data_IF_577048128059
#
_entry.id   IF_577048128059
#
_cell.length_a   1.000
_cell.length_b   1.000
_cell.length_c   1.000
_cell.angle_alpha   90.00
_cell.angle_beta   90.00
_cell.angle_gamma   90.00
#
_symmetry.space_group_name_H-M   'P 1'
#
loop_
_entity.id
_entity.type
_entity.pdbx_description
1 polymer ?
#
# COMPACT_ATOMS: atom_id res chain seq x y z
N UNK A 1 3.25 -10.88 6.50
CA UNK A 1 3.25 -11.88 5.57
C UNK A 1 4.55 -12.20 4.87
N UNK A 2 5.40 -11.42 4.18
CA UNK A 2 6.59 -12.06 3.43
C UNK A 2 7.54 -12.17 4.50
N UNK A 3 7.66 -11.98 5.64
CA UNK A 3 8.69 -12.49 6.58
C UNK A 3 8.46 -14.50 7.50
N UNK A 4 7.28 -14.57 7.01
CA UNK A 4 7.22 -15.39 7.19
C UNK A 4 6.44 -16.83 6.06
N UNK A 5 5.56 -16.23 5.09
CA UNK A 5 5.54 -17.49 3.99
C UNK A 5 5.98 -16.69 2.76
N UNK A 6 6.87 -15.68 2.56
CA UNK A 6 7.90 -15.73 1.57
C UNK A 6 6.89 -14.48 0.71
N UNK A 7 7.84 -14.34 -0.64
CA UNK A 7 7.51 -13.23 -1.62
C UNK A 7 5.87 -13.63 -2.36
N UNK A 8 6.12 -15.33 -2.82
CA UNK A 8 4.68 -15.07 -3.61
C UNK A 8 3.65 -15.54 -3.08
N UNK A 9 3.84 -15.82 -1.22
CA UNK A 9 2.19 -15.85 -0.66
C UNK A 9 1.62 -14.08 -0.81
N UNK A 10 2.89 -13.47 -0.30
CA UNK A 10 2.42 -12.00 -0.39
C UNK A 10 1.98 -11.27 -2.04
N UNK A 11 2.23 -11.60 -2.48
CA UNK A 11 1.68 -11.08 -3.67
C UNK A 11 0.69 -11.69 -3.98
N UNK A 12 0.39 -12.75 -4.47
CA UNK A 12 -1.22 -13.14 -4.22
C UNK A 12 -1.67 -13.08 -3.36
N UNK A 13 -1.48 -12.46 -2.06
CA UNK A 13 -2.55 -11.50 -1.10
C UNK A 13 -2.63 -10.35 -1.69
N UNK A 14 -1.25 -9.49 -2.07
CA UNK A 14 -1.47 -8.48 -2.73
C UNK A 14 -2.49 -8.55 -4.05
N UNK A 15 -2.67 -9.12 -4.79
CA UNK A 15 -3.59 -9.24 -5.91
C UNK A 15 -5.20 -9.54 -5.70
N UNK A 16 -5.02 -10.49 -4.87
CA UNK A 16 -6.24 -10.76 -4.10
C UNK A 16 -6.85 -10.02 -3.85
N UNK A 17 -6.49 -8.99 -2.86
CA UNK A 17 -6.66 -7.65 -2.41
C UNK A 17 -7.34 -6.45 -3.17
N UNK A 18 -6.41 -6.58 -4.37
CA UNK A 18 -6.78 -5.54 -5.36
C UNK A 18 -7.87 -5.75 -6.36
N UNK A 19 -7.88 -7.36 -6.31
CA UNK A 19 -9.21 -8.01 -7.02
C UNK A 19 -10.64 -7.98 -6.69
N UNK A 20 -10.35 -8.14 -4.75
CA UNK A 20 -11.68 -7.30 -3.79
C UNK A 20 -12.16 -6.05 -3.82
N UNK A 21 -10.98 -4.62 -4.03
CA UNK A 21 -11.04 -3.88 -4.34
C UNK A 21 -11.67 -2.94 -5.41
N UNK A 22 -11.74 -3.69 -6.49
CA UNK A 22 -11.98 -3.95 -8.09
C UNK A 22 -13.48 -4.05 -8.44
N UNK A 23 -13.87 -4.97 -7.56
CA UNK A 23 -15.39 -5.55 -7.51
C UNK A 23 -15.85 -4.86 -6.13
N UNK A 24 -15.62 -4.23 -5.50
CA UNK A 24 -15.81 -2.99 -4.73
C UNK A 24 -15.83 -1.67 -5.86
N UNK A 25 -15.43 -1.13 -6.07
CA UNK A 25 -15.70 -0.24 -7.10
C UNK A 25 -16.82 -0.45 -8.41
N UNK A 26 -16.57 -1.78 -8.40
CA UNK A 26 -17.78 -2.46 -9.80
C UNK A 26 -19.14 -1.94 -9.38
N UNK A 27 -19.43 -2.54 -7.59
CA UNK A 27 -20.88 -3.00 -6.74
C UNK A 27 -21.21 -1.15 -6.97
N UNK A 28 -20.00 -0.54 -6.35
CA UNK A 28 -20.61 1.16 -5.65
C UNK A 28 -20.66 1.93 -7.11
N UNK A 29 -20.41 1.49 -7.88
CA UNK A 29 -20.63 2.05 -9.34
C UNK A 29 -22.05 1.92 -9.82
N UNK A 30 -22.24 0.45 -9.82
CA UNK A 30 -23.99 -0.04 -9.76
C UNK A 30 -24.71 0.77 -9.45
N UNK A 31 -24.45 0.22 -8.27
CA UNK A 31 -25.40 1.28 -7.13
C UNK A 31 -25.62 2.53 -6.86
N UNK A 32 -24.43 3.29 -7.54
CA UNK A 32 -24.70 4.22 -7.87
C UNK A 32 -25.65 5.32 -8.81
N UNK A 33 -25.67 4.30 -10.16
CA UNK A 33 -26.73 4.61 -11.62
C UNK A 33 -28.05 3.86 -11.14
N UNK A 34 -28.10 3.14 -10.30
CA UNK A 34 -29.49 2.46 -9.65
C UNK A 34 -30.92 3.92 -8.89
N UNK A 35 -31.51 3.60 -9.53
CA UNK A 35 -32.64 4.97 -8.97
C UNK A 35 -32.69 5.07 -7.77
N UNK A 36 -32.51 5.91 -6.82
CA UNK A 36 -33.14 6.22 -5.45
C UNK A 36 -34.57 6.12 -5.30
N UNK A 37 -34.58 5.33 -3.87
CA UNK A 37 -36.24 5.19 -3.67
C UNK A 37 -36.91 6.71 -3.22
N UNK A 38 -37.92 6.96 -2.91
CA UNK A 38 -38.53 8.22 -3.50
C UNK A 38 -38.40 9.16 -2.02
N UNK A 39 -38.10 8.30 -1.04
CA UNK A 39 -38.36 8.62 0.49
C UNK A 39 -36.86 8.55 0.84
N UNK A 40 -35.70 8.62 -0.14
CA UNK A 40 -34.36 8.61 0.12
C UNK A 40 -33.66 10.51 -0.04
N UNK A 41 -33.15 11.12 0.41
CA UNK A 41 -33.06 12.46 0.66
C UNK A 41 -31.39 12.87 0.79
N UNK A 42 -30.72 11.59 0.99
CA UNK A 42 -29.20 12.05 0.91
C UNK A 42 -28.47 11.52 -0.41
N UNK A 43 -29.15 11.53 -1.63
CA UNK A 43 -29.06 10.76 -2.60
C UNK A 43 -27.49 11.75 -2.78
N UNK A 44 -27.32 12.56 -3.23
CA UNK A 44 -26.18 13.86 -3.63
C UNK A 44 -24.97 13.65 -2.61
N UNK A 45 -24.92 13.50 -1.09
CA UNK A 45 -24.25 13.10 -0.60
C UNK A 45 -23.30 11.63 -0.52
N UNK A 46 -24.64 10.53 -1.31
CA UNK A 46 -23.52 8.99 -1.50
C UNK A 46 -22.99 9.27 -2.65
N UNK A 47 -23.30 9.70 -3.87
CA UNK A 47 -22.89 10.28 -5.16
C UNK A 47 -21.94 10.71 -5.26
N UNK A 48 -21.50 11.86 -4.12
CA UNK A 48 -20.37 12.54 -3.69
C UNK A 48 -19.11 11.43 -3.35
N UNK A 49 -19.66 11.09 -2.18
CA UNK A 49 -18.76 10.08 -2.01
C UNK A 49 -18.08 9.15 -2.91
N UNK A 50 -18.73 8.02 -3.13
CA UNK A 50 -19.04 6.97 -4.15
C UNK A 50 -18.12 7.53 -5.52
N UNK A 51 -18.77 8.22 -5.91
CA UNK A 51 -18.37 8.92 -7.08
C UNK A 51 -16.91 9.47 -7.02
N UNK A 52 -16.09 9.62 -6.01
CA UNK A 52 -14.71 9.67 -6.00
C UNK A 52 -13.92 8.53 -5.70
N UNK A 53 -14.64 7.27 -5.14
CA UNK A 53 -14.09 5.73 -4.79
C UNK A 53 -13.11 5.52 -5.74
N UNK A 54 -13.57 5.06 -7.12
CA UNK A 54 -12.48 4.64 -8.54
C UNK A 54 -11.09 5.78 -8.26
N UNK A 55 -11.32 6.73 -8.05
CA UNK A 55 -10.04 7.63 -8.00
C UNK A 55 -8.99 7.75 -7.29
N UNK A 56 -9.78 6.96 -5.72
CA UNK A 56 -9.00 6.72 -4.55
C UNK A 56 -8.43 5.59 -4.77
N UNK A 57 -9.03 4.80 -5.54
CA UNK A 57 -8.26 3.21 -5.74
C UNK A 57 -7.34 3.25 -6.62
N UNK A 58 -7.94 3.79 -7.76
CA UNK A 58 -6.55 3.96 -8.64
C UNK A 58 -4.99 4.82 -8.15
N UNK A 59 -5.55 5.72 -7.51
CA UNK A 59 -4.23 6.24 -6.88
C UNK A 59 -4.13 5.63 -5.90
N UNK A 60 -4.18 4.84 -4.83
CA UNK A 60 -3.91 3.47 -4.16
C UNK A 60 -3.16 2.37 -4.97
N UNK A 61 -3.34 2.04 -5.85
CA UNK A 61 -2.70 1.81 -6.88
C UNK A 61 -1.61 1.77 -7.70
N UNK A 62 -1.92 2.99 -8.02
CA UNK A 62 -0.23 3.67 -8.55
C UNK A 62 0.92 4.33 -7.25
N UNK A 63 0.50 4.67 -6.34
CA UNK A 63 0.80 4.72 -5.15
C UNK A 63 1.87 3.75 -4.77
N UNK A 64 1.10 3.04 -4.42
CA UNK A 64 1.54 1.01 -3.56
C UNK A 64 2.77 0.80 -4.77
N UNK A 65 2.12 0.41 -6.09
CA UNK A 65 3.44 0.19 -7.41
C UNK A 65 4.35 1.10 -7.41
N UNK A 66 4.54 2.70 -6.66
CA UNK A 66 5.39 3.26 -7.04
C UNK A 66 6.14 3.49 -6.08
N UNK A 67 5.93 3.30 -4.39
CA UNK A 67 6.18 3.10 -3.07
C UNK A 67 7.01 1.58 -2.94
N UNK A 68 6.59 0.93 -3.43
CA UNK A 68 7.32 -0.55 -3.42
C UNK A 68 8.06 -0.32 -4.02
N UNK A 69 8.20 -0.22 -5.78
CA UNK A 69 9.66 -0.27 -6.58
C UNK A 69 10.62 0.72 -5.75
N UNK A 70 10.44 1.94 -5.54
CA UNK A 70 11.38 3.04 -4.90
C UNK A 70 11.67 2.24 -3.79
N UNK A 71 11.22 1.54 -2.69
CA UNK A 71 11.73 0.77 -1.54
C UNK A 71 12.38 -0.12 -1.62
N UNK A 72 11.79 -1.31 -2.75
CA UNK A 72 13.03 -1.74 -2.83
C UNK A 72 14.51 -1.66 -3.90
N UNK A 73 13.86 -0.77 -4.76
CA UNK A 73 15.01 0.52 -5.34
C UNK A 73 16.50 0.96 -4.47
N UNK A 74 15.63 1.31 -3.12
CA UNK A 74 16.73 2.08 -2.23
C UNK A 74 17.38 0.99 -1.06
N UNK A 75 16.43 0.09 -0.69
CA UNK A 75 17.07 -1.32 0.41
C UNK A 75 18.26 -1.96 -0.50
N UNK A 76 18.24 -2.12 -1.88
CA UNK A 76 19.26 -2.87 -2.51
C UNK A 76 20.52 -1.89 -2.79
N UNK A 77 20.18 -0.34 -3.03
CA UNK A 77 20.86 0.41 -2.80
C UNK A 77 21.91 0.68 -1.84
N UNK A 78 21.18 0.56 -1.07
CA UNK A 78 21.42 1.03 0.75
C UNK A 78 22.43 -0.56 0.97
N UNK A 79 22.28 -1.38 0.30
CA UNK A 79 22.88 -3.21 0.69
C UNK A 79 24.36 -3.39 -0.06
N UNK A 80 24.31 -2.47 -1.19
CA UNK A 80 25.86 -2.30 -2.04
C UNK A 80 26.35 -1.51 -1.27
N UNK A 81 26.05 -0.27 -0.63
CA UNK A 81 26.31 0.69 0.21
C UNK A 81 27.04 0.55 1.24
N UNK A 82 26.73 -0.23 2.46
CA UNK A 82 26.48 -0.78 3.92
C UNK A 82 27.50 -2.28 3.86
N UNK A 83 27.64 -2.43 2.63
CA UNK A 83 28.64 -3.94 2.46
C UNK A 83 27.46 -4.89 2.90
N UNK A 84 26.21 -5.39 3.05
CA UNK A 84 25.63 -5.85 3.57
C UNK A 84 25.26 -5.85 5.14
N UNK A 85 25.93 -4.71 5.94
CA UNK A 85 26.02 -4.79 7.20
C UNK A 85 24.41 -3.62 7.45
N UNK A 86 24.55 -3.19 9.13
CA UNK A 86 23.46 -2.04 9.12
C UNK A 86 21.64 -2.48 8.47
N UNK A 87 21.49 -3.75 8.86
CA UNK A 87 20.36 -3.72 8.38
C UNK A 87 18.82 -3.03 8.36
N UNK A 88 18.96 -2.59 10.02
CA UNK A 88 18.00 -1.70 10.69
C UNK A 88 18.00 -0.38 9.76
N UNK A 89 19.42 0.00 9.27
CA UNK A 89 19.68 1.77 8.49
C UNK A 89 18.48 0.97 7.27
N UNK A 90 18.94 -0.06 6.84
CA UNK A 90 18.73 -0.24 5.29
C UNK A 90 16.90 -0.58 5.18
N UNK A 91 16.52 -1.05 5.86
CA UNK A 91 14.67 -1.50 6.03
C UNK A 91 14.15 -0.10 6.45
N UNK A 92 14.65 0.71 7.81
CA UNK A 92 14.34 1.92 7.86
C UNK A 92 13.85 3.17 6.92
N UNK A 93 15.16 3.18 6.21
CA UNK A 93 16.11 4.25 5.05
C UNK A 93 14.83 3.95 3.50
N UNK A 94 15.12 2.72 3.42
CA UNK A 94 13.81 2.48 2.32
C UNK A 94 12.54 2.59 2.53
N UNK A 95 12.25 2.06 3.64
CA UNK A 95 10.33 2.67 4.20
C UNK A 95 10.48 3.75 4.18
N UNK A 96 11.35 4.83 4.39
CA UNK A 96 10.99 6.10 4.49
C UNK A 96 11.16 6.84 3.26
N UNK A 97 11.65 6.37 2.47
CA UNK A 97 11.92 6.95 0.76
C UNK A 97 10.46 6.19 0.00
N UNK A 98 10.26 5.27 0.42
CA UNK A 98 8.92 4.53 -0.10
C UNK A 98 7.82 5.21 0.32
N UNK A 99 7.69 5.03 1.89
CA UNK A 99 6.27 5.84 1.59
C UNK A 99 6.33 7.26 1.44
N UNK A 100 7.22 7.51 1.28
CA UNK A 100 7.41 9.33 1.07
C UNK A 100 6.60 9.56 -0.06
N UNK A 101 7.06 8.69 -1.27
CA UNK A 101 6.53 8.78 -3.25
C UNK A 101 5.35 7.97 -2.72
N UNK A 102 5.14 6.90 -2.07
CA UNK A 102 4.14 6.41 -1.88
C UNK A 102 2.53 7.46 -1.90
N UNK A 103 2.75 8.43 -0.72
CA UNK A 103 1.90 9.49 -0.11
C UNK A 103 2.17 10.82 -1.42
N UNK A 104 3.09 10.83 -2.00
CA UNK A 104 3.56 11.67 -3.17
C UNK A 104 2.79 11.49 -4.25
N UNK A 105 2.36 10.34 -4.72
CA UNK A 105 1.89 9.90 -6.00
C UNK A 105 0.59 9.82 -5.45
N UNK A 106 -0.04 9.33 -4.66
CA UNK A 106 -1.40 9.14 -3.42
C UNK A 106 -1.84 10.54 -3.67
N UNK A 107 -1.65 11.51 -3.45
CA UNK A 107 -1.95 12.80 -2.87
C UNK A 107 -1.97 13.02 -4.49
N UNK A 108 -1.36 13.95 -5.34
CA UNK A 108 -1.43 14.27 -7.39
C UNK A 108 -2.49 12.94 -7.73
N UNK A 109 -2.37 12.17 -7.43
CA UNK A 109 -4.09 11.11 -8.18
C UNK A 109 -5.02 11.72 -7.47
N UNK A 110 -5.29 11.08 -6.43
CA UNK A 110 -6.43 11.08 -5.36
C UNK A 110 -7.16 12.62 -5.32
N UNK A 111 -6.03 14.08 -5.00
CA UNK A 111 -6.70 14.90 -4.85
C UNK A 111 -6.51 15.79 -5.92
N UNK A 112 -5.26 15.79 -6.89
CA UNK A 112 -4.90 16.32 -8.10
C UNK A 112 -5.92 17.77 -8.47
N UNK A 113 -5.69 18.70 -8.51
CA UNK A 113 -7.71 19.55 -8.68
C UNK A 113 -8.11 20.26 -8.33
N UNK A 114 -8.05 19.65 -6.89
CA UNK A 114 -8.94 19.59 -5.84
C UNK A 114 -8.32 20.15 -4.55
N UNK A 115 -7.12 19.56 -4.09
CA UNK A 115 -6.18 20.54 -3.31
C UNK A 115 -5.31 21.41 -4.30
N UNK A 116 -4.60 22.74 -3.85
CA UNK A 116 -4.09 22.98 -4.45
C UNK A 116 -2.41 23.60 -3.61
N UNK A 117 -1.87 24.35 -3.88
CA UNK A 117 -0.79 24.96 -3.33
C UNK A 117 -0.08 24.60 -1.81
N UNK A 118 -0.36 25.21 -1.30
CA UNK A 118 0.21 24.97 0.45
C UNK A 118 -0.54 23.73 0.68
N UNK A 119 -1.98 23.83 0.43
CA UNK A 119 -3.02 22.50 0.68
C UNK A 119 -2.53 20.81 0.33
N UNK A 120 -2.18 21.25 -0.65
CA UNK A 120 -0.98 19.97 -1.08
C UNK A 120 0.01 19.35 -0.38
N UNK A 121 0.93 20.27 -0.24
CA UNK A 121 2.32 20.25 0.41
C UNK A 121 2.11 19.87 1.59
N UNK A 122 1.01 20.58 3.16
CA UNK A 122 0.30 20.01 4.12
C UNK A 122 0.40 18.89 4.28
N UNK A 123 -0.79 18.34 2.98
CA UNK A 123 -1.76 17.19 3.12
C UNK A 123 -0.20 15.86 2.77
N UNK A 124 0.59 16.11 2.01
CA UNK A 124 2.11 14.98 1.98
C UNK A 124 2.77 15.41 2.82
N UNK A 125 3.18 16.07 3.67
CA UNK A 125 4.10 16.15 4.87
C UNK A 125 3.58 15.74 6.02
N UNK A 126 2.18 15.95 6.11
CA UNK A 126 1.42 15.22 7.70
C UNK A 126 1.22 13.77 7.10
N UNK A 127 1.06 13.63 6.04
CA UNK A 127 0.44 12.37 5.47
C UNK A 127 1.34 11.00 5.91
N UNK A 128 2.54 11.97 5.08
CA UNK A 128 4.10 10.93 5.44
C UNK A 128 4.37 10.86 6.41
N UNK A 129 4.40 11.85 7.27
CA UNK A 129 5.11 11.62 8.68
C UNK A 129 3.79 11.28 9.70
N UNK A 130 3.04 11.01 9.49
CA UNK A 130 1.72 10.27 10.04
C UNK A 130 1.84 8.69 10.00
N UNK A 131 1.94 8.62 8.49
CA UNK A 131 2.05 7.29 8.21
C UNK A 131 3.23 6.31 9.22
N UNK A 132 4.41 6.97 8.42
CA UNK A 132 5.72 6.59 9.00
C UNK A 132 5.84 6.92 10.30
N UNK A 133 5.65 7.73 11.59
CA UNK A 133 5.37 7.48 13.08
C UNK A 133 4.63 6.55 13.28
N UNK A 134 3.23 6.00 12.88
CA UNK A 134 2.56 4.62 13.05
C UNK A 134 3.73 3.42 12.67
N UNK A 135 4.21 3.27 11.68
CA UNK A 135 4.56 2.70 11.24
C UNK A 135 5.86 2.32 12.05
N UNK A 136 6.79 3.04 12.52
CA UNK A 136 7.82 2.92 13.63
C UNK A 136 7.25 2.43 14.65
N UNK A 137 6.07 3.02 15.34
CA UNK A 137 5.14 2.93 16.94
C UNK A 137 4.86 0.92 16.61
N UNK A 138 4.62 1.20 15.36
CA UNK A 138 4.27 -0.33 15.61
C UNK A 138 5.39 -1.63 15.20
N UNK A 139 6.62 -0.97 15.11
CA UNK A 139 7.69 -2.06 14.27
C UNK A 139 7.94 -3.08 15.83
N UNK A 140 7.75 -2.80 16.82
CA UNK A 140 7.92 -3.40 18.03
C UNK A 140 6.71 -4.62 18.06
N UNK A 141 5.76 -4.13 17.91
CA UNK A 141 4.24 -5.21 18.13
C UNK A 141 4.94 -6.20 16.61
N UNK A 142 5.08 -5.56 15.53
CA UNK A 142 5.32 -6.24 14.18
C UNK A 142 6.06 -7.47 14.32
N UNK A 143 7.40 -7.11 15.09
CA UNK A 143 8.52 -8.31 15.29
C UNK A 143 7.75 -9.04 16.15
N UNK A 144 7.12 -9.23 17.28
CA UNK A 144 6.51 -10.03 18.11
C UNK A 144 5.85 -11.05 17.33
N UNK A 145 4.32 -10.70 16.81
CA UNK A 145 3.87 -11.27 15.77
C UNK A 145 4.45 -12.09 14.97
N UNK A 146 5.36 -11.53 13.97
CA UNK A 146 6.31 -12.28 13.50
C UNK A 146 6.86 -13.33 13.42
N UNK A 147 7.51 -12.86 15.30
CA UNK A 147 8.08 -14.27 15.74
C UNK A 147 7.64 -15.03 16.38
N UNK A 148 6.08 -14.66 17.28
CA UNK A 148 5.30 -15.96 17.25
C UNK A 148 4.47 -16.56 16.33
N UNK A 149 4.38 -15.93 14.97
CA UNK A 149 3.85 -16.74 13.58
C UNK A 149 4.79 -17.71 13.31
N UNK A 150 5.80 -17.50 12.98
CA UNK A 150 7.10 -18.37 12.61
C UNK A 150 7.15 -19.25 14.12
N UNK A 151 7.33 -19.00 15.21
CA UNK A 151 6.82 -20.44 16.06
C UNK A 151 5.77 -21.18 16.13
N UNK A 152 4.70 -20.56 15.85
CA UNK A 152 3.20 -21.50 15.28
C UNK A 152 3.31 -22.25 14.01
N UNK A 153 3.47 -21.46 13.07
CA UNK A 153 3.58 -22.11 11.94
C UNK A 153 4.64 -23.22 11.50
N UNK A 154 5.80 -22.79 12.10
CA UNK A 154 6.87 -23.84 11.77
C UNK A 154 7.63 -23.72 10.89
N UNK A 155 7.48 -22.40 9.93
CA UNK A 155 7.39 -22.34 8.63
C UNK A 155 8.60 -21.00 8.19
N UNK A 156 9.70 -21.16 8.06
CA UNK A 156 10.75 -19.77 7.49
C UNK A 156 11.12 -19.74 6.26
N UNK A 157 10.56 -18.66 5.56
CA UNK A 157 10.57 -19.21 3.94
C UNK A 157 11.30 -18.43 3.33
N UNK A 158 13.36 -18.94 2.94
CA UNK A 158 13.92 -18.15 2.72
C UNK A 158 13.45 -17.73 0.79
N UNK A 159 13.46 -16.62 0.10
CA UNK A 159 13.41 -16.23 -1.21
C UNK A 159 14.49 -15.93 -1.87
N UNK A 160 15.12 -17.31 -1.86
CA UNK A 160 16.86 -17.39 -2.26
C UNK A 160 16.90 -17.83 -3.81
N UNK A 161 15.65 -18.19 -3.98
CA UNK A 161 15.25 -18.15 -5.69
C UNK A 161 14.15 -18.09 -6.36
N UNK A 162 13.48 -17.19 -5.56
CA UNK A 162 11.81 -16.48 -5.59
C UNK A 162 12.10 -15.17 -7.29
N UNK A 163 11.11 -15.26 -7.88
CA UNK A 163 11.08 -14.38 -9.13
C UNK A 163 10.49 -13.63 -8.27
N UNK A 164 11.23 -12.18 -8.63
CA UNK A 164 10.59 -10.99 -7.58
C UNK A 164 9.53 -9.93 -9.09
N UNK A 165 9.27 -10.50 -9.79
CA UNK A 165 8.34 -10.39 -11.17
C UNK A 165 7.12 -10.08 -10.62
N UNK A 166 6.62 -8.44 -10.37
CA UNK A 166 4.98 -8.20 -9.75
C UNK A 166 4.02 -9.10 -10.34
N UNK A 167 4.17 -9.20 -11.89
CA UNK A 167 2.79 -9.24 -12.77
C UNK A 167 2.90 -10.61 -12.76
N UNK A 168 4.06 -11.87 -12.44
CA UNK A 168 3.80 -13.24 -12.36
C UNK A 168 2.71 -13.76 -11.23
N UNK A 169 1.87 -14.13 -11.95
CA UNK A 169 1.23 -14.82 -11.11
C UNK A 169 1.02 -16.70 -11.15
N UNK A 170 1.71 -17.08 -10.11
CA UNK A 170 1.92 -18.33 -10.82
C UNK A 170 1.26 -19.48 -10.12
N UNK A 171 0.49 -20.02 -10.69
CA UNK A 171 -0.95 -21.05 -10.23
C UNK A 171 0.04 -22.02 -9.69
N UNK A 172 1.12 -22.89 -9.65
CA UNK A 172 1.44 -23.94 -9.13
C UNK A 172 2.18 -23.71 -7.87
#
# INVERSE_FOLDING_TARGET
MRPVYGYKYTRRAIWAAFGIMLLAVAAFTVVRYMPPAPEYTAQASYEAVLGFFPRIVAASLAAFLTGSFLNSFVLAKLKVKTKGEKLWLRLIGSMFVGEFFDTVVFALVAFGGILQGTGMLVYILIGWLFKTGVEVVCLPITYRVIAKMKQIEKVDTYDDKTDFTIFRVDVR
#
